data_IF_323973076238
#
_entry.id   IF_323973076238
#
_cell.length_a   1.000
_cell.length_b   1.000
_cell.length_c   1.000
_cell.angle_alpha   90.00
_cell.angle_beta   90.00
_cell.angle_gamma   90.00
#
_symmetry.space_group_name_H-M   'P 1'
#
loop_
_entity.id
_entity.type
_entity.pdbx_description
1 polymer ?
#
# COMPACT_ATOMS: atom_id res chain seq x y z
N UNK A 1 -35.98 -13.50 31.94
CA UNK A 1 -35.85 -12.14 31.58
C UNK A 1 -34.50 -11.68 31.55
N UNK A 2 -34.09 -10.73 30.26
CA UNK A 2 -32.52 -10.85 29.83
C UNK A 2 -31.88 -11.51 28.89
N UNK A 3 -32.19 -11.72 27.67
CA UNK A 3 -31.35 -12.48 26.59
C UNK A 3 -30.35 -11.56 26.81
N UNK A 4 -29.14 -12.21 26.54
CA UNK A 4 -27.36 -11.69 25.92
C UNK A 4 -27.71 -11.19 24.62
N UNK A 5 -28.05 -10.18 24.17
CA UNK A 5 -27.82 -9.40 22.91
C UNK A 5 -25.60 -9.30 22.68
N UNK A 6 -25.42 -10.62 21.33
CA UNK A 6 -24.84 -10.56 20.80
C UNK A 6 -24.73 -8.92 20.10
N UNK A 7 -23.23 -8.51 20.23
CA UNK A 7 -23.28 -7.33 19.29
C UNK A 7 -22.24 -7.85 18.49
N UNK A 8 -22.83 -8.24 17.15
CA UNK A 8 -22.50 -8.44 16.13
C UNK A 8 -21.67 -6.46 15.63
N UNK A 9 -20.77 -6.69 16.12
CA UNK A 9 -19.89 -5.54 15.24
C UNK A 9 -19.61 -5.53 14.05
N UNK A 10 -20.53 -5.17 13.45
CA UNK A 10 -20.93 -4.98 11.62
C UNK A 10 -19.61 -3.98 11.41
N UNK A 11 -18.45 -4.34 11.08
CA UNK A 11 -17.20 -4.19 10.35
C UNK A 11 -17.60 -2.92 9.03
N UNK A 12 -17.04 -2.20 9.00
CA UNK A 12 -17.75 -0.66 8.09
C UNK A 12 -16.84 -0.72 7.20
N UNK A 13 -16.56 -1.83 6.20
CA UNK A 13 -15.63 -1.44 5.28
C UNK A 13 -15.73 -0.36 4.31
N UNK A 14 -15.04 0.06 3.43
CA UNK A 14 -14.84 1.00 2.52
C UNK A 14 -14.36 0.19 1.49
N UNK A 15 -15.07 0.22 -0.21
CA UNK A 15 -14.77 -0.15 -1.15
C UNK A 15 -14.02 0.78 -1.93
N UNK A 16 -12.86 0.12 -2.62
CA UNK A 16 -11.77 0.46 -4.07
C UNK A 16 -11.82 -0.14 -4.96
N UNK A 17 -12.41 1.06 -6.13
CA UNK A 17 -12.03 0.67 -7.34
C UNK A 17 -11.10 0.69 -7.69
N UNK A 18 -10.76 -0.47 -8.83
CA UNK A 18 -9.46 -0.70 -9.19
C UNK A 18 -9.36 0.05 -10.71
N UNK A 19 -7.92 0.97 -11.39
CA UNK A 19 -8.14 1.20 -12.34
C UNK A 19 -7.81 0.18 -13.44
N UNK A 20 -8.24 0.49 -14.68
CA UNK A 20 -8.53 -0.14 -15.84
C UNK A 20 -7.35 -0.31 -16.42
N UNK A 21 -6.32 -1.68 -16.65
CA UNK A 21 -4.79 -1.34 -17.97
C UNK A 21 -5.52 -2.34 -18.82
N UNK A 22 -5.24 -1.25 -19.97
CA UNK A 22 -5.51 -2.76 -21.59
C UNK A 22 -4.04 -3.07 -21.85
N UNK A 23 -3.31 -3.36 -21.30
CA UNK A 23 -1.66 -3.87 -21.44
C UNK A 23 -1.42 -4.98 -20.77
N UNK A 24 -2.43 -4.75 -19.42
CA UNK A 24 -2.46 -6.49 -18.61
C UNK A 24 -3.67 -7.45 -18.72
N UNK A 25 -3.42 -8.86 -19.05
CA UNK A 25 -4.17 -9.72 -19.18
C UNK A 25 -4.44 -10.38 -18.02
N UNK A 26 -5.44 -10.84 -17.55
CA UNK A 26 -6.08 -12.13 -16.52
C UNK A 26 -5.65 -13.38 -17.17
N UNK A 27 -4.98 -14.05 -16.32
CA UNK A 27 -4.48 -15.40 -16.74
C UNK A 27 -5.46 -16.10 -15.69
N UNK A 28 -5.84 -16.02 -14.59
CA UNK A 28 -6.55 -17.08 -13.95
C UNK A 28 -6.18 -16.64 -12.27
N UNK A 29 -7.16 -17.14 -11.40
CA UNK A 29 -6.89 -17.10 -9.80
C UNK A 29 -5.40 -17.16 -9.59
N UNK A 30 -5.09 -16.59 -8.91
CA UNK A 30 -3.55 -16.88 -8.52
C UNK A 30 -3.54 -17.64 -7.22
N UNK A 31 -2.30 -18.43 -7.22
CA UNK A 31 -1.78 -19.59 -6.77
C UNK A 31 -2.30 -19.25 -4.53
N UNK A 32 -3.51 -19.80 -4.36
CA UNK A 32 -3.72 -19.45 -2.47
C UNK A 32 -2.20 -19.06 -1.80
N UNK A 33 -0.94 -20.07 -1.78
CA UNK A 33 -0.11 -19.95 -1.09
C UNK A 33 1.25 -19.28 -2.12
N UNK A 34 1.06 -18.64 -3.26
CA UNK A 34 2.32 -17.33 -3.46
C UNK A 34 1.61 -16.56 -2.65
N UNK A 35 3.09 -16.17 -3.01
CA UNK A 35 3.17 -14.99 -1.64
C UNK A 35 3.19 -13.73 -2.67
N UNK A 36 2.00 -12.27 -1.97
CA UNK A 36 1.80 -11.18 -2.55
C UNK A 36 2.90 -10.32 -1.55
N UNK A 37 3.10 -9.20 -2.06
CA UNK A 37 3.76 -7.98 -1.61
C UNK A 37 2.66 -6.70 -1.90
N UNK A 38 2.87 -6.22 -0.71
CA UNK A 38 1.69 -4.87 -0.44
C UNK A 38 2.34 -4.04 0.20
N UNK A 39 2.11 -2.38 -0.06
CA UNK A 39 2.72 -1.24 0.68
C UNK A 39 1.69 -0.45 1.17
N UNK A 40 1.88 -0.18 2.19
CA UNK A 40 1.65 0.87 3.11
C UNK A 40 2.38 1.95 3.54
N UNK A 41 1.54 3.12 2.91
CA UNK A 41 2.03 4.74 2.64
C UNK A 41 0.96 5.15 4.19
N UNK A 42 1.69 5.31 5.68
CA UNK A 42 1.63 5.97 6.40
C UNK A 42 0.53 7.45 6.85
N UNK A 43 0.37 7.20 6.95
CA UNK A 43 -0.61 8.80 7.71
C UNK A 43 0.68 9.60 8.20
N UNK A 44 0.88 11.10 7.76
CA UNK A 44 1.41 11.76 8.57
C UNK A 44 1.41 12.48 9.91
N UNK A 45 2.15 12.94 10.65
CA UNK A 45 2.05 12.94 11.89
C UNK A 45 0.91 14.44 11.69
N UNK A 46 1.16 15.13 10.70
CA UNK A 46 0.74 16.50 10.18
C UNK A 46 0.39 16.60 8.72
N UNK A 47 -0.80 15.90 8.42
CA UNK A 47 -1.27 15.96 6.87
C UNK A 47 -1.20 17.47 6.77
N UNK A 48 -0.64 17.57 4.95
CA UNK A 48 -0.62 19.22 4.61
C UNK A 48 0.79 20.20 5.05
N UNK A 49 1.26 19.26 6.14
CA UNK A 49 2.44 20.27 6.56
C UNK A 49 3.42 20.22 5.17
N UNK A 50 3.44 19.18 4.44
CA UNK A 50 4.67 19.20 3.06
C UNK A 50 4.20 20.16 2.02
N UNK A 51 2.76 19.70 1.81
CA UNK A 51 1.60 20.70 1.05
C UNK A 51 1.89 22.44 1.70
N UNK A 52 2.25 22.81 2.64
CA UNK A 52 2.19 24.04 2.83
C UNK A 52 3.49 24.38 3.03
N UNK A 53 4.56 23.85 3.34
CA UNK A 53 6.07 23.95 2.97
C UNK A 53 6.31 24.03 1.72
N UNK A 54 5.98 23.46 0.73
CA UNK A 54 5.68 23.49 -0.50
C UNK A 54 5.35 24.69 -1.25
N UNK A 55 4.03 24.61 -1.09
CA UNK A 55 3.56 26.30 -1.40
C UNK A 55 4.38 27.60 -0.85
N UNK A 56 4.71 27.78 -0.16
CA UNK A 56 5.42 29.06 0.69
C UNK A 56 6.24 28.97 -0.14
N UNK A 57 7.60 28.00 -0.50
CA UNK A 57 8.54 28.15 -1.39
C UNK A 57 8.13 28.59 -3.06
N UNK A 58 7.38 28.54 -3.31
CA UNK A 58 7.13 28.31 -4.73
C UNK A 58 6.42 29.58 -4.84
N UNK A 59 5.66 30.22 -3.93
CA UNK A 59 4.88 31.59 -3.93
C UNK A 59 6.26 32.89 -3.57
N UNK A 60 5.97 33.74 -4.88
CA UNK A 60 6.81 34.41 -5.16
C UNK A 60 6.93 36.22 -4.31
N UNK A 61 5.92 35.95 -3.09
CA UNK A 61 5.53 37.00 -2.62
C UNK A 61 5.81 36.56 -0.95
N UNK A 62 6.28 35.26 -0.88
CA UNK A 62 6.59 34.92 0.25
C UNK A 62 8.23 35.06 0.80
N UNK A 63 8.51 35.58 2.12
CA UNK A 63 10.10 35.33 2.29
C UNK A 63 10.51 33.84 2.31
N UNK A 64 10.33 32.84 2.13
CA UNK A 64 10.46 31.46 1.61
C UNK A 64 10.67 31.17 0.11
N UNK A 65 10.24 31.94 -0.65
CA UNK A 65 10.14 32.15 -1.79
C UNK A 65 11.92 31.65 -2.53
N UNK A 66 12.02 30.34 -3.05
CA UNK A 66 12.96 29.94 -3.48
C UNK A 66 14.29 29.07 -2.54
N UNK A 67 13.80 29.26 -1.31
CA UNK A 67 14.46 28.60 -0.13
C UNK A 67 14.30 26.94 -0.05
N UNK A 68 14.62 25.93 -1.22
CA UNK A 68 14.32 24.30 -0.91
C UNK A 68 14.77 24.15 0.34
N UNK A 69 13.93 22.98 0.57
CA UNK A 69 13.98 22.05 2.05
C UNK A 69 14.90 21.11 1.13
N UNK A 70 15.74 20.90 1.92
CA UNK A 70 16.67 19.61 1.87
C UNK A 70 16.47 18.82 2.84
N UNK A 71 15.89 18.61 3.52
CA UNK A 71 15.48 17.35 4.34
C UNK A 71 13.95 17.66 4.77
N UNK A 72 13.03 16.67 4.14
CA UNK A 72 11.31 16.83 4.41
C UNK A 72 11.25 15.75 5.32
N UNK A 73 11.73 14.98 5.96
CA UNK A 73 11.53 13.77 6.91
C UNK A 73 10.91 14.06 7.83
N UNK A 74 10.87 15.01 8.48
CA UNK A 74 10.02 16.18 9.67
C UNK A 74 9.12 16.03 8.92
N UNK A 75 8.32 16.65 7.96
CA UNK A 75 7.47 16.92 7.22
C UNK A 75 6.66 15.62 6.97
N UNK A 76 6.97 14.55 6.56
CA UNK A 76 6.19 13.48 5.93
C UNK A 76 6.26 12.38 7.11
N UNK A 77 6.96 12.57 8.27
CA UNK A 77 7.16 11.78 9.34
C UNK A 77 5.75 11.03 9.85
N UNK A 78 5.36 9.69 9.44
CA UNK A 78 4.28 9.16 10.33
C UNK A 78 4.03 9.27 11.49
N UNK A 79 2.72 9.24 11.91
CA UNK A 79 2.00 9.27 13.25
C UNK A 79 2.65 8.06 14.47
N UNK A 80 3.17 8.05 14.93
CA UNK A 80 3.06 6.81 16.02
C UNK A 80 2.44 5.86 16.49
N UNK A 81 0.86 6.66 16.41
CA UNK A 81 -0.38 6.02 16.67
C UNK A 81 -0.45 4.88 15.21
N UNK A 82 -0.14 5.82 13.88
CA UNK A 82 -0.65 4.74 12.72
C UNK A 82 0.82 3.77 12.47
N UNK A 83 1.84 4.07 12.90
CA UNK A 83 3.01 3.45 13.12
C UNK A 83 2.93 2.18 13.97
N UNK A 84 2.47 2.59 14.73
CA UNK A 84 2.10 1.07 16.18
C UNK A 84 0.62 0.33 15.69
N UNK A 85 -0.37 1.10 15.38
CA UNK A 85 -1.69 0.05 14.42
C UNK A 85 -1.21 -0.77 13.36
N UNK A 86 -0.60 0.44 12.53
CA UNK A 86 0.19 -1.00 11.26
C UNK A 86 0.68 -2.38 11.47
N UNK A 87 2.14 -1.73 12.55
CA UNK A 87 2.87 -3.01 12.85
C UNK A 87 1.90 -4.36 14.07
N UNK A 88 0.71 -3.62 14.52
CA UNK A 88 0.04 -5.00 15.05
C UNK A 88 -0.91 -5.42 14.09
N UNK A 89 -1.38 -4.36 13.32
CA UNK A 89 -2.48 -5.56 12.24
C UNK A 89 -1.67 -6.02 11.38
N UNK A 90 -0.66 -6.12 10.95
CA UNK A 90 0.53 -6.83 10.38
C UNK A 90 1.49 -8.04 10.98
N UNK A 91 0.83 -7.88 12.62
CA UNK A 91 2.19 -8.70 13.40
C UNK A 91 2.26 -10.13 12.78
N UNK A 92 1.16 -10.86 12.07
CA UNK A 92 1.21 -12.17 11.83
C UNK A 92 2.43 -12.18 10.46
N UNK A 93 2.72 -11.09 9.91
CA UNK A 93 3.78 -11.14 8.63
C UNK A 93 4.82 -10.99 8.41
N UNK A 94 5.65 -10.62 7.60
CA UNK A 94 6.96 -10.29 7.20
C UNK A 94 6.93 -8.64 6.77
N UNK A 95 7.19 -7.60 7.89
CA UNK A 95 7.07 -6.71 7.48
C UNK A 95 8.46 -5.92 7.44
N UNK A 96 8.73 -4.85 6.48
CA UNK A 96 9.87 -4.21 6.48
C UNK A 96 9.18 -2.49 6.34
N UNK A 97 10.41 -1.49 6.68
CA UNK A 97 9.99 0.01 6.63
C UNK A 97 11.25 0.18 5.73
N UNK A 98 10.35 1.71 5.17
CA UNK A 98 11.50 2.53 4.52
C UNK A 98 12.34 3.29 5.02
N UNK A 99 13.45 3.46 4.78
CA UNK A 99 14.98 4.42 5.63
C UNK A 99 13.64 5.43 6.66
N UNK A 100 12.95 6.30 6.38
CA UNK A 100 11.98 7.37 6.78
C UNK A 100 10.87 6.54 7.65
N UNK A 101 10.49 5.31 7.70
CA UNK A 101 9.53 5.14 8.07
C UNK A 101 8.06 5.08 7.71
N UNK A 102 8.11 6.19 7.31
CA UNK A 102 6.64 6.19 6.24
C UNK A 102 6.09 5.50 5.28
N UNK A 103 6.64 4.02 5.12
CA UNK A 103 6.29 3.00 3.99
C UNK A 103 6.42 1.91 4.80
N UNK A 104 5.60 0.85 5.06
CA UNK A 104 5.52 -0.36 5.03
C UNK A 104 5.10 -1.09 4.73
N UNK A 105 6.21 -2.00 4.36
CA UNK A 105 5.77 -3.27 3.19
C UNK A 105 5.95 -4.64 4.11
N UNK A 106 4.98 -5.33 3.43
CA UNK A 106 4.36 -6.75 4.02
C UNK A 106 4.50 -7.84 3.02
N UNK A 107 5.17 -8.87 3.40
CA UNK A 107 4.62 -9.91 2.42
C UNK A 107 4.09 -10.69 3.05
N UNK A 108 3.13 -11.12 2.09
CA UNK A 108 1.86 -12.62 2.88
C UNK A 108 1.30 -13.59 1.91
N UNK A 109 1.33 -14.82 1.99
CA UNK A 109 -0.30 -15.31 1.17
C UNK A 109 -1.05 -14.83 0.52
N UNK A 110 -1.10 -15.35 -0.83
CA UNK A 110 -2.23 -14.71 -1.64
C UNK A 110 -3.96 -15.11 -0.57
N UNK A 111 -4.05 -16.10 -0.14
CA UNK A 111 -4.97 -16.72 0.87
C UNK A 111 -5.59 -15.91 1.72
N UNK A 112 -4.50 -14.95 2.88
CA UNK A 112 -4.44 -13.89 3.65
C UNK A 112 -5.00 -13.04 3.29
N UNK A 113 -4.15 -12.12 2.55
CA UNK A 113 -4.79 -10.97 1.96
C UNK A 113 -6.14 -10.94 0.99
N UNK A 114 -6.06 -11.97 0.65
CA UNK A 114 -7.87 -12.01 0.00
C UNK A 114 -8.46 -12.34 1.38
N UNK A 115 -8.15 -12.92 2.21
CA UNK A 115 -9.21 -12.55 3.72
C UNK A 115 -9.27 -11.68 3.97
N UNK A 116 -8.30 -10.51 4.62
CA UNK A 116 -7.92 -9.44 5.03
C UNK A 116 -8.83 -7.93 4.18
N UNK A 117 -9.09 -8.55 2.86
CA UNK A 117 -9.36 -7.17 2.50
C UNK A 117 -10.74 -7.75 1.07
N UNK A 118 -11.15 -8.75 1.63
CA UNK A 118 -12.32 -9.50 1.02
C UNK A 118 -12.06 -9.14 -0.40
N UNK A 119 -11.54 -9.83 -0.90
CA UNK A 119 -10.96 -9.75 -2.37
C UNK A 119 -10.69 -11.07 -2.58
N UNK A 120 -10.57 -11.18 -4.34
CA UNK A 120 -10.17 -11.96 -4.90
C UNK A 120 -9.06 -11.71 -5.72
N UNK A 121 -7.69 -12.34 -6.07
CA UNK A 121 -6.41 -11.93 -6.46
C UNK A 121 -6.33 -13.06 -8.03
N UNK A 122 -6.41 -11.77 -8.72
CA UNK A 122 -5.74 -13.16 -10.25
C UNK A 122 -4.13 -12.22 -10.46
N UNK A 123 -3.73 -13.50 -10.86
CA UNK A 123 -2.35 -13.37 -11.81
C UNK A 123 -2.71 -12.89 -13.01
N UNK A 124 -1.79 -11.61 -13.59
CA UNK A 124 -2.13 -10.95 -14.78
C UNK A 124 -0.86 -10.83 -15.03
N UNK A 125 -0.79 -11.16 -16.91
CA UNK A 125 0.01 -11.31 -17.79
C UNK A 125 0.12 -9.69 -18.54
N UNK A 126 1.13 -9.37 -18.70
CA UNK A 126 1.46 -8.12 -19.75
C UNK A 126 1.35 -8.51 -21.33
N UNK A 127 1.06 -7.64 -21.72
CA UNK A 127 0.29 -8.53 -23.41
C UNK A 127 1.69 -8.59 -24.29
N UNK A 128 2.49 -7.55 -23.88
CA UNK A 128 3.86 -7.58 -25.05
C UNK A 128 5.25 -8.30 -23.84
N UNK A 129 4.86 -9.00 -22.71
CA UNK A 129 6.09 -9.29 -21.78
C UNK A 129 5.24 -10.18 -21.56
N UNK A 130 5.15 -11.73 -21.77
CA UNK A 130 4.33 -12.53 -20.79
C UNK A 130 5.12 -13.39 -20.12
N UNK A 131 6.62 -13.52 -20.04
CA UNK A 131 7.13 -13.62 -18.96
C UNK A 131 7.09 -12.74 -17.71
N UNK A 132 6.35 -11.32 -17.91
CA UNK A 132 5.90 -10.81 -16.66
C UNK A 132 4.09 -11.27 -16.14
N UNK A 133 4.75 -11.37 -15.19
CA UNK A 133 3.47 -11.50 -14.11
C UNK A 133 3.48 -10.64 -12.85
N UNK A 134 2.02 -10.85 -12.55
CA UNK A 134 1.68 -9.33 -11.30
C UNK A 134 0.51 -10.06 -10.64
N UNK A 135 0.39 -10.30 -9.69
CA UNK A 135 -1.13 -10.43 -8.70
C UNK A 135 -1.79 -9.35 -8.34
N UNK A 136 -3.01 -9.21 -8.40
CA UNK A 136 -4.24 -7.65 -8.57
C UNK A 136 -4.97 -8.53 -8.24
N UNK A 137 -6.13 -7.35 -7.71
CA UNK A 137 -7.71 -8.01 -7.30
C UNK A 137 -8.49 -8.09 -8.88
N UNK A 138 -9.47 -8.85 -8.95
CA UNK A 138 -10.32 -8.89 -10.20
C UNK A 138 -11.41 -7.97 -10.11
N UNK A 139 -11.20 -7.42 -8.56
CA UNK A 139 -12.52 -6.44 -9.13
C UNK A 139 -12.19 -5.39 -7.60
N UNK A 140 -12.96 -4.90 -7.15
CA UNK A 140 -12.87 -3.92 -5.72
C UNK A 140 -12.49 -5.03 -5.05
N UNK A 141 -11.74 -4.06 -4.02
CA UNK A 141 -11.29 -5.11 -2.76
C UNK A 141 -11.73 -4.08 -1.41
N UNK A 142 -11.96 -3.70 -0.24
CA UNK A 142 -12.60 -3.49 1.11
C UNK A 142 -11.04 -3.58 2.02
N UNK A 143 -11.10 -2.38 2.38
CA UNK A 143 -10.51 -1.82 3.14
C UNK A 143 -10.86 -1.96 4.58
N UNK A 144 -10.49 -2.67 5.73
CA UNK A 144 -10.48 -2.65 7.32
C UNK A 144 -10.99 -0.85 7.56
N UNK A 145 -12.22 -0.72 8.47
CA UNK A 145 -12.24 0.73 8.79
C UNK A 145 -11.43 1.11 9.36
N UNK A 146 -10.74 0.27 10.44
CA UNK A 146 -9.97 1.12 11.34
C UNK A 146 -8.53 0.77 11.06
N UNK A 147 -7.98 0.12 9.37
CA UNK A 147 -7.16 0.48 9.09
C UNK A 147 -7.22 2.38 8.10
N UNK A 148 -8.59 2.55 7.95
CA UNK A 148 -8.18 3.61 6.50
C UNK A 148 -7.80 5.13 7.67
N UNK A 149 -8.00 5.13 8.68
CA UNK A 149 -7.25 6.61 9.38
C UNK A 149 -5.80 6.27 9.72
N UNK A 150 -5.23 5.18 9.52
CA UNK A 150 -3.77 5.43 9.69
C UNK A 150 -2.80 5.14 8.08
N UNK A 151 -3.56 5.13 7.30
CA UNK A 151 -3.11 4.80 5.96
C UNK A 151 -3.23 6.18 5.11
N UNK A 152 -2.72 6.53 3.74
CA UNK A 152 -2.53 7.44 3.23
C UNK A 152 -2.93 6.67 1.92
N UNK A 153 -2.21 5.64 1.66
CA UNK A 153 -2.84 4.47 0.51
C UNK A 153 -1.92 3.20 0.71
N UNK A 154 -2.56 2.16 0.21
CA UNK A 154 -2.25 0.65 0.24
C UNK A 154 -1.80 0.68 -1.00
N UNK A 155 -0.48 0.47 -1.62
CA UNK A 155 0.14 -0.07 -3.04
C UNK A 155 0.23 -1.68 -2.93
N UNK A 156 0.00 -2.41 -4.28
CA UNK A 156 0.17 -3.59 -4.84
C UNK A 156 -1.46 -4.19 -4.73
N UNK A 157 -2.03 -3.39 -4.47
CA UNK A 157 -3.67 -3.65 -4.72
C UNK A 157 -4.72 -2.80 -5.69
N UNK A 158 -4.22 -1.64 -5.98
CA UNK A 158 -4.86 -0.65 -7.14
C UNK A 158 -4.38 -0.20 -7.85
N UNK A 159 -2.95 -0.25 -8.40
CA UNK A 159 -2.57 -0.10 -9.57
C UNK A 159 -1.97 -0.67 -10.36
N UNK A 160 -1.50 -1.15 -11.76
CA UNK A 160 -1.22 -1.76 -12.66
C UNK A 160 -0.05 -1.08 -13.07
N UNK A 161 1.38 -1.60 -12.48
CA UNK A 161 2.59 -1.20 -13.03
C UNK A 161 2.41 -0.41 -14.57
N UNK A 162 2.93 0.29 -15.12
CA UNK A 162 3.82 0.50 -16.22
C UNK A 162 5.07 -0.15 -16.34
N UNK A 163 5.02 -1.16 -17.72
CA UNK A 163 6.06 -1.67 -17.66
C UNK A 163 7.82 -1.50 -17.55
N UNK A 164 8.29 -0.03 -16.89
CA UNK A 164 8.95 0.60 -16.20
C UNK A 164 8.81 0.22 -14.98
N UNK A 165 8.09 0.56 -13.97
CA UNK A 165 7.66 -0.16 -12.80
C UNK A 165 7.45 -1.30 -12.66
N UNK A 166 7.59 -2.43 -13.50
CA UNK A 166 7.29 -3.48 -13.40
C UNK A 166 8.59 -4.01 -13.42
N UNK A 167 9.97 -3.43 -14.33
CA UNK A 167 11.10 -3.74 -14.17
C UNK A 167 11.78 -3.09 -13.20
N UNK A 168 11.84 -2.35 -12.59
CA UNK A 168 11.73 -1.74 -11.60
C UNK A 168 11.87 -2.41 -10.10
N UNK A 169 10.59 -3.23 -10.11
CA UNK A 169 10.02 -3.91 -8.91
C UNK A 169 10.50 -5.18 -8.99
N UNK A 170 10.67 -6.01 -10.29
CA UNK A 170 11.40 -7.51 -10.34
C UNK A 170 12.74 -7.71 -10.25
N UNK A 171 13.36 -6.59 -10.55
CA UNK A 171 15.07 -5.94 -10.08
C UNK A 171 15.10 -6.10 -8.61
N UNK A 172 14.19 -5.32 -8.07
CA UNK A 172 14.27 -4.68 -6.44
C UNK A 172 14.05 -6.15 -5.90
N UNK A 173 12.99 -6.99 -6.21
CA UNK A 173 13.06 -8.51 -5.49
C UNK A 173 13.93 -9.20 -5.65
N UNK A 174 14.39 -9.46 -6.43
CA UNK A 174 16.02 -10.01 -7.12
C UNK A 174 17.09 -9.59 -5.87
N UNK A 175 17.06 -8.06 -6.00
CA UNK A 175 18.29 -7.76 -5.17
C UNK A 175 17.93 -8.02 -3.46
N UNK A 176 16.85 -7.90 -3.41
CA UNK A 176 16.32 -8.28 -1.75
C UNK A 176 16.98 -9.23 -1.40
N UNK A 177 16.21 -10.56 -2.46
CA UNK A 177 16.80 -11.94 -1.54
C UNK A 177 18.31 -12.49 -2.10
N UNK A 178 19.33 -11.54 -3.01
CA UNK A 178 20.68 -11.48 -2.92
C UNK A 178 21.31 -10.75 -1.38
N UNK A 179 20.77 -9.62 -0.89
CA UNK A 179 21.75 -9.19 0.41
C UNK A 179 20.88 -10.26 1.23
N UNK A 180 20.76 -11.26 1.46
CA UNK A 180 20.20 -12.35 2.51
C UNK A 180 20.72 -13.53 2.74
N UNK A 181 21.99 -13.63 1.46
CA UNK A 181 23.02 -14.97 1.77
C UNK A 181 24.38 -14.45 2.17
#
# INVERSE_FOLDING_TARGET
MRGLGHLLAALAASSVTLAASVQWRPVGPADKDSTVTLGFALQAASPGALDDALAAIADVHTPMYGRYIADVSALVRPSDVAVAFIESFLHAHNISRSKHGDYVRVAMPVAAAEALFHTELFEYAHEGHPDRRIVRPSGPYQLPSDVKPHVLLVDGLDAFPTLFQAQAHATATVAGEASST
#
